data_IF_791657178385
#
_entry.id   IF_791657178385
#
_cell.length_a   1.000
_cell.length_b   1.000
_cell.length_c   1.000
_cell.angle_alpha   90.00
_cell.angle_beta   90.00
_cell.angle_gamma   90.00
#
_symmetry.space_group_name_H-M   'P 1'
#
loop_
_entity.id
_entity.type
_entity.pdbx_description
1 polymer ?
#
# COMPACT_ATOMS: atom_id res chain seq x y z
N UNK A 1 5.81 -6.74 11.66
CA UNK A 1 4.76 -6.87 10.62
C UNK A 1 6.10 -6.92 9.26
N UNK A 2 6.05 -7.35 8.07
CA UNK A 2 7.07 -7.54 7.32
C UNK A 2 6.20 -8.18 5.93
N UNK A 3 6.80 -7.38 4.91
CA UNK A 3 5.84 -7.98 3.48
C UNK A 3 6.41 -9.35 3.00
N UNK A 4 5.10 -10.09 2.47
CA UNK A 4 5.86 -11.38 1.94
C UNK A 4 5.67 -11.54 0.56
N UNK A 5 4.57 -10.59 -0.31
CA UNK A 5 4.08 -10.66 -1.39
C UNK A 5 3.65 -8.99 -1.79
N UNK A 6 3.85 -8.65 -2.79
CA UNK A 6 3.30 -7.45 -3.50
C UNK A 6 2.83 -8.01 -4.52
N UNK A 7 1.37 -7.94 -5.42
CA UNK A 7 0.74 -7.72 -6.54
C UNK A 7 0.36 -6.13 -6.98
N UNK A 8 0.99 -6.25 -8.25
CA UNK A 8 -0.11 -4.34 -8.41
C UNK A 8 -0.18 -5.05 -9.60
N UNK A 9 -1.85 -4.73 -10.60
CA UNK A 9 -2.08 -4.50 -11.52
C UNK A 9 -2.66 -3.18 -12.25
N UNK A 10 -2.17 -2.62 -13.55
CA UNK A 10 -2.33 -1.44 -14.27
C UNK A 10 -2.11 -0.17 -13.40
N UNK A 11 -1.18 -0.57 -12.88
CA UNK A 11 -0.48 0.69 -12.14
C UNK A 11 0.90 1.35 -12.82
N UNK A 12 0.39 2.48 -13.29
CA UNK A 12 1.48 3.17 -14.30
C UNK A 12 1.68 2.30 -15.83
N UNK A 13 2.98 1.92 -15.63
CA UNK A 13 3.53 0.62 -16.43
C UNK A 13 3.06 -0.62 -15.86
N UNK A 14 3.11 -0.67 -14.94
CA UNK A 14 3.03 -2.40 -14.88
C UNK A 14 1.99 -2.88 -14.84
N UNK A 15 1.34 -3.90 -15.28
CA UNK A 15 0.16 -3.81 -16.11
C UNK A 15 0.22 -5.17 -15.21
N UNK A 16 0.78 -6.12 -14.93
CA UNK A 16 0.73 -7.33 -13.48
C UNK A 16 1.68 -7.83 -13.51
N UNK A 17 2.53 -7.44 -11.94
CA UNK A 17 3.06 -7.55 -11.56
C UNK A 17 3.10 -8.35 -10.36
N UNK A 18 3.71 -9.59 -9.72
CA UNK A 18 3.52 -10.17 -8.89
C UNK A 18 5.37 -9.95 -7.99
N UNK A 19 5.47 -9.63 -6.75
CA UNK A 19 7.07 -9.90 -6.73
C UNK A 19 7.14 -10.72 -5.07
N UNK A 20 7.54 -11.48 -4.96
CA UNK A 20 7.68 -12.51 -3.41
C UNK A 20 8.49 -11.72 -2.69
N UNK A 21 8.61 -11.81 -1.64
CA UNK A 21 9.30 -11.21 -0.81
C UNK A 21 9.92 -11.75 0.41
N UNK A 22 9.43 -13.35 0.02
CA UNK A 22 10.07 -14.77 0.71
C UNK A 22 11.63 -14.66 -0.11
N UNK A 23 12.32 -15.76 0.67
CA UNK A 23 13.62 -16.86 0.45
C UNK A 23 13.15 -18.05 1.46
N UNK A 24 13.26 -18.86 0.80
CA UNK A 24 12.56 -19.78 1.40
C UNK A 24 11.96 -19.90 2.50
N UNK A 25 10.86 -19.48 2.44
CA UNK A 25 9.42 -19.19 3.26
C UNK A 25 9.98 -17.93 4.32
N UNK A 26 11.19 -17.43 4.33
CA UNK A 26 11.76 -16.92 4.93
C UNK A 26 11.50 -14.95 4.56
N UNK A 27 11.36 -14.14 5.58
CA UNK A 27 11.39 -13.22 5.00
C UNK A 27 13.25 -12.73 3.91
N UNK A 28 13.11 -11.93 3.45
CA UNK A 28 14.27 -11.31 2.74
C UNK A 28 14.82 -10.31 3.74
N UNK A 29 15.96 -10.68 3.53
CA UNK A 29 16.51 -9.50 4.93
C UNK A 29 17.09 -7.60 3.96
N UNK A 30 17.37 -8.17 2.97
CA UNK A 30 17.37 -6.97 1.49
C UNK A 30 16.47 -7.15 0.55
N UNK A 31 15.81 -6.18 0.27
CA UNK A 31 15.12 -6.76 -1.94
C UNK A 31 15.35 -5.09 -2.41
N UNK A 32 16.19 -5.08 -3.18
CA UNK A 32 16.49 -3.99 -3.98
C UNK A 32 16.25 -3.78 -5.44
N UNK A 33 15.10 -2.41 -5.59
CA UNK A 33 14.49 -2.35 -7.35
C UNK A 33 15.70 -1.54 -8.10
N UNK A 34 16.30 -2.10 -9.29
CA UNK A 34 17.26 -1.64 -9.82
C UNK A 34 16.67 -1.34 -11.27
N UNK A 35 16.96 -0.17 -11.76
CA UNK A 35 16.12 -0.15 -13.49
C UNK A 35 16.68 1.65 -13.28
N UNK A 36 15.45 1.57 -14.43
CA UNK A 36 16.39 2.95 -15.43
C UNK A 36 15.11 4.14 -14.76
N UNK A 37 15.29 5.31 -14.80
CA UNK A 37 14.42 6.36 -13.95
C UNK A 37 13.14 6.23 -15.16
N UNK A 38 12.20 6.52 -14.54
CA UNK A 38 10.66 5.74 -15.17
C UNK A 38 10.29 4.49 -15.33
N UNK A 39 10.99 3.49 -14.93
CA UNK A 39 10.66 2.25 -14.56
C UNK A 39 9.76 1.83 -13.13
N UNK A 40 8.64 2.79 -12.94
CA UNK A 40 7.82 2.38 -12.17
C UNK A 40 8.49 1.83 -10.67
N UNK A 41 9.86 2.43 -9.74
CA UNK A 41 10.50 2.00 -8.70
C UNK A 41 9.58 2.47 -7.72
N UNK A 42 9.49 4.08 -7.99
CA UNK A 42 8.72 4.90 -6.91
C UNK A 42 7.48 4.27 -6.58
N UNK A 43 7.23 3.99 -7.79
CA UNK A 43 5.54 3.71 -7.85
C UNK A 43 5.33 2.68 -7.12
N UNK A 44 6.39 1.43 -7.26
CA UNK A 44 6.30 0.05 -6.37
C UNK A 44 6.26 0.68 -4.63
N UNK A 45 7.39 1.57 -4.64
CA UNK A 45 7.91 1.74 -3.05
C UNK A 45 6.46 2.78 -2.50
N UNK A 46 5.53 3.12 -3.33
CA UNK A 46 4.02 3.84 -2.98
C UNK A 46 3.40 2.94 -2.71
N UNK A 47 3.15 2.02 -3.46
CA UNK A 47 1.96 0.98 -3.45
C UNK A 47 2.25 -0.01 -2.57
N UNK A 48 3.65 -0.54 -1.99
CA UNK A 48 3.84 -1.49 -0.66
C UNK A 48 3.29 -0.44 0.45
N UNK A 49 3.93 1.05 0.68
CA UNK A 49 3.21 2.13 1.47
C UNK A 49 1.66 2.24 1.53
N UNK A 50 0.69 2.61 0.75
CA UNK A 50 -0.54 2.27 0.87
C UNK A 50 -1.06 0.88 0.83
N UNK A 51 -0.97 0.36 0.43
CA UNK A 51 -1.36 -1.38 1.26
C UNK A 51 -0.80 -1.53 2.63
N UNK A 52 0.30 -0.55 2.97
CA UNK A 52 0.48 -0.94 4.51
C UNK A 52 -0.20 -0.05 5.69
N UNK A 53 -0.95 1.31 4.72
CA UNK A 53 -1.51 2.29 5.22
C UNK A 53 -3.02 1.74 5.13
N UNK A 54 -3.75 1.36 4.28
CA UNK A 54 -4.81 0.90 3.68
C UNK A 54 -5.36 1.96 3.53
N UNK A 55 -6.74 1.99 2.66
CA UNK A 55 -7.58 3.30 1.72
C UNK A 55 -7.88 4.52 2.42
N UNK A 56 -7.86 4.64 3.71
CA UNK A 56 -8.52 5.33 5.11
C UNK A 56 -6.99 6.92 4.67
N UNK A 57 -5.98 6.19 5.64
CA UNK A 57 -5.22 6.81 5.34
C UNK A 57 -3.89 7.25 3.86
N UNK A 58 -4.56 5.86 2.86
CA UNK A 58 -3.94 6.20 1.39
C UNK A 58 -4.28 7.48 0.93
N UNK A 59 -5.78 7.65 1.22
CA UNK A 59 -6.12 8.92 0.85
C UNK A 59 -5.93 10.04 1.03
N UNK A 60 -5.80 10.24 2.87
CA UNK A 60 -4.77 11.54 3.01
C UNK A 60 -3.93 11.74 2.82
N UNK A 61 -2.99 10.72 2.79
CA UNK A 61 -1.60 10.81 2.24
C UNK A 61 -1.05 11.25 0.78
N UNK A 62 -2.13 10.84 -0.12
CA UNK A 62 -1.85 10.84 -1.51
C UNK A 62 -2.96 11.45 -2.75
N UNK A 63 -3.72 11.96 -2.35
CA UNK A 63 -4.33 12.59 -3.12
C UNK A 63 -4.33 12.94 -4.55
N UNK A 64 -3.15 13.50 -4.71
CA UNK A 64 -2.70 13.65 -6.36
C UNK A 64 -1.91 12.54 -6.72
N UNK A 65 -1.51 11.70 -6.11
CA UNK A 65 -0.43 10.59 -6.49
C UNK A 65 -1.66 9.24 -6.81
N UNK A 66 -2.83 9.33 -6.29
CA UNK A 66 -3.75 8.54 -6.05
C UNK A 66 -4.65 8.52 -8.13
N UNK A 67 -4.65 9.93 -8.35
CA UNK A 67 -5.17 10.36 -9.51
C UNK A 67 -4.19 10.07 -10.59
N UNK A 68 -3.16 9.90 -10.60
CA UNK A 68 -1.91 9.69 -11.23
C UNK A 68 -1.51 8.43 -11.77
N UNK A 69 -2.32 7.19 -11.15
CA UNK A 69 -1.70 5.73 -11.11
C UNK A 69 -2.27 5.23 -11.62
N UNK A 70 -3.46 5.05 -12.20
CA UNK A 70 -3.95 4.19 -13.69
C UNK A 70 -3.08 4.33 -14.40
N UNK A 71 -3.02 3.43 -15.11
CA UNK A 71 -2.34 3.24 -16.99
C UNK A 71 -3.16 4.23 -17.60
N UNK A 72 -2.74 5.53 -18.13
CA UNK A 72 -3.54 6.30 -18.70
C UNK A 72 -3.79 5.86 -20.13
N UNK A 73 -3.14 4.88 -20.96
CA UNK A 73 -2.99 4.22 -21.98
C UNK A 73 -4.54 3.47 -22.00
N UNK A 74 -4.90 3.14 -20.97
CA UNK A 74 -6.45 2.22 -20.40
C UNK A 74 -7.40 2.97 -19.95
N UNK A 75 -7.91 3.87 -20.29
CA UNK A 75 -8.89 4.52 -19.89
C UNK A 75 -9.99 3.40 -18.80
N UNK A 76 -10.19 2.83 -19.13
CA UNK A 76 -11.09 1.95 -17.85
C UNK A 76 -10.27 0.95 -16.86
N UNK A 77 -9.25 1.33 -17.32
CA UNK A 77 -8.11 0.04 -16.31
C UNK A 77 -8.30 0.28 -15.00
N UNK A 78 -8.83 -0.36 -14.01
CA UNK A 78 -8.86 -0.47 -12.73
C UNK A 78 -7.27 -0.77 -12.03
N UNK A 79 -7.08 0.12 -11.25
CA UNK A 79 -5.38 -0.29 -10.39
C UNK A 79 -5.97 -1.27 -9.57
N UNK A 80 -5.18 -2.40 -9.38
CA UNK A 80 -5.19 -2.99 -7.76
C UNK A 80 -3.73 -3.12 -7.03
N UNK A 81 -3.70 -2.70 -6.05
CA UNK A 81 -2.38 -2.77 -5.50
C UNK A 81 -2.80 -4.32 -4.34
N UNK A 82 -2.28 -5.16 -4.33
CA UNK A 82 -2.51 -5.98 -3.37
C UNK A 82 -1.25 -6.70 -2.09
N UNK A 83 -1.29 -6.47 -1.15
CA UNK A 83 0.06 -7.04 -0.32
C UNK A 83 -0.39 -8.01 0.47
N UNK A 84 0.70 -9.08 0.58
CA UNK A 84 0.72 -9.61 2.00
C UNK A 84 1.73 -9.70 2.88
N UNK A 85 1.25 -9.48 4.15
CA UNK A 85 2.08 -9.27 5.35
C UNK A 85 2.21 -10.44 6.51
N UNK A 86 3.39 -10.60 7.02
CA UNK A 86 3.52 -11.69 7.90
C UNK A 86 3.25 -10.82 9.47
N UNK A 87 3.97 -11.26 9.96
CA UNK A 87 3.60 -11.07 11.93
C UNK A 87 4.82 -11.65 12.46
N UNK A 88 5.98 -11.23 12.95
CA UNK A 88 7.03 -12.56 13.83
C UNK A 88 5.83 -13.30 14.98
N UNK A 89 6.59 -14.42 14.82
CA UNK A 89 6.69 -15.69 16.35
C UNK A 89 7.12 -14.82 17.41
N UNK A 90 7.65 -14.49 17.43
CA UNK A 90 9.00 -13.69 18.14
C UNK A 90 7.51 -12.77 19.29
N UNK A 91 7.20 -11.94 18.64
CA UNK A 91 6.76 -10.56 18.61
C UNK A 91 5.04 -10.82 19.34
N UNK A 92 4.06 -12.18 18.81
CA UNK A 92 2.99 -12.73 18.94
C UNK A 92 2.12 -12.62 20.27
N UNK A 93 2.87 -13.24 21.46
CA UNK A 93 2.40 -13.20 22.63
C UNK A 93 1.58 -11.25 22.83
N UNK A 94 2.63 -10.73 22.38
CA UNK A 94 2.43 -9.37 23.18
C UNK A 94 1.25 -8.54 21.93
N UNK A 95 0.79 -8.99 20.77
CA UNK A 95 0.73 -8.34 19.96
C UNK A 95 -1.02 -8.60 19.82
N UNK A 96 -1.60 -7.94 20.11
CA UNK A 96 -3.02 -7.67 19.73
C UNK A 96 -3.62 -7.40 17.74
N UNK A 97 -4.57 -8.24 17.69
CA UNK A 97 -5.11 -8.95 16.55
C UNK A 97 -6.80 -7.95 15.91
N UNK A 98 -6.18 -7.09 15.79
CA UNK A 98 -8.40 -6.67 15.96
C UNK A 98 -9.06 -6.98 14.91
N UNK A 99 -10.39 -7.02 15.64
CA UNK A 99 -11.49 -8.36 15.15
C UNK A 99 -11.35 -9.44 15.37
N UNK A 100 -10.12 -10.21 15.66
CA UNK A 100 -10.18 -11.66 16.61
C UNK A 100 -10.66 -11.74 17.62
N UNK A 101 -11.72 -12.42 18.22
CA UNK A 101 -12.66 -12.57 19.19
C UNK A 101 -11.06 -13.75 20.09
N UNK A 102 -10.35 -14.60 19.43
CA UNK A 102 -9.36 -15.14 19.81
C UNK A 102 -7.80 -15.30 19.14
N UNK A 103 -7.28 -15.08 20.07
CA UNK A 103 -5.55 -14.90 19.72
C UNK A 103 -5.10 -16.48 18.62
N UNK A 104 -5.09 -16.12 17.57
CA UNK A 104 -4.97 -17.38 16.93
C UNK A 104 -2.88 -18.39 17.29
N UNK A 105 -3.26 -19.79 17.52
CA UNK A 105 -2.04 -20.25 18.10
C UNK A 105 -0.54 -19.97 17.29
N UNK A 106 -1.10 -19.37 16.01
CA UNK A 106 0.35 -18.93 14.99
C UNK A 106 -0.21 -17.46 14.73
N UNK A 107 0.96 -16.55 14.64
CA UNK A 107 1.01 -15.51 13.77
C UNK A 107 -0.26 -15.76 12.43
N UNK A 108 -1.39 -14.96 12.37
CA UNK A 108 -1.76 -14.84 10.82
C UNK A 108 -1.06 -14.24 9.83
N UNK A 109 -1.77 -14.08 8.72
CA UNK A 109 -1.17 -13.00 7.68
C UNK A 109 -1.86 -12.03 7.80
N UNK A 110 -1.44 -10.90 7.45
CA UNK A 110 -2.66 -9.92 6.84
C UNK A 110 -2.39 -9.49 5.31
N UNK A 111 -3.35 -9.82 4.85
CA UNK A 111 -3.50 -9.09 3.43
C UNK A 111 -4.73 -8.12 3.05
N UNK A 112 -3.97 -7.45 2.36
CA UNK A 112 -4.39 -6.07 2.13
C UNK A 112 -4.87 -6.06 0.73
N UNK A 113 -6.26 -5.55 0.14
CA UNK A 113 -6.35 -4.98 -1.23
C UNK A 113 -6.94 -3.87 -1.33
N UNK A 114 -6.62 -3.05 -2.28
CA UNK A 114 -6.71 -1.28 -2.76
C UNK A 114 -6.97 -1.62 -3.72
N UNK A 115 -7.47 -0.84 -4.28
CA UNK A 115 -8.43 -0.51 -5.89
C UNK A 115 -8.35 1.10 -5.84
N UNK A 116 -8.22 1.43 -7.18
CA UNK A 116 -8.77 2.84 -7.71
C UNK A 116 -8.62 2.94 -9.25
N UNK A 117 -9.48 3.52 -9.72
CA UNK A 117 -9.98 4.21 -11.51
C UNK A 117 -8.93 5.35 -11.29
N UNK A 118 -9.10 5.99 -13.09
CA UNK A 118 -8.70 6.71 -13.37
C UNK A 118 -10.00 8.02 -13.14
N UNK A 119 -11.36 7.28 -12.59
CA UNK A 119 -12.54 8.45 -12.37
C UNK A 119 -12.92 8.57 -11.25
N UNK A 120 -12.49 7.60 -10.09
CA UNK A 120 -12.42 8.32 -8.62
C UNK A 120 -12.07 8.47 -8.14
N UNK A 121 -10.40 8.90 -8.18
CA UNK A 121 -9.25 9.70 -7.76
C UNK A 121 -9.67 8.74 -6.27
N UNK A 122 -9.59 8.08 -5.71
CA UNK A 122 -10.21 7.69 -4.34
C UNK A 122 -9.75 6.21 -4.17
N UNK A 123 -8.86 6.01 -3.32
CA UNK A 123 -8.87 4.38 -2.94
C UNK A 123 -9.62 3.78 -2.09
N UNK A 124 -10.09 2.57 -2.59
CA UNK A 124 -11.12 1.43 -1.92
C UNK A 124 -10.35 0.17 -1.63
N UNK A 125 -11.17 -0.58 -0.50
CA UNK A 125 -10.23 -1.80 -0.15
C UNK A 125 -10.43 -2.13 1.41
N UNK A 126 -10.17 -3.28 1.70
CA UNK A 126 -10.02 -3.59 3.17
C UNK A 126 -8.75 -4.61 3.15
N UNK A 127 -8.21 -4.58 5.03
CA UNK A 127 -7.78 -5.92 4.93
C UNK A 127 -8.52 -6.91 5.59
N UNK A 128 -7.65 -8.10 5.54
CA UNK A 128 -8.24 -8.81 6.42
C UNK A 128 -6.82 -10.47 6.79
N UNK A 129 -7.33 -10.96 8.10
CA UNK A 129 -6.25 -11.89 8.10
C UNK A 129 -6.61 -13.00 7.54
N UNK A 130 -5.72 -13.52 7.31
CA UNK A 130 -5.66 -15.00 6.38
C UNK A 130 -4.29 -16.02 7.00
N UNK A 131 -5.00 -16.89 7.09
CA UNK A 131 -4.70 -18.10 7.90
C UNK A 131 -2.93 -17.99 6.86
N UNK A 132 -1.84 -18.62 7.38
CA UNK A 132 -0.59 -18.48 7.05
C UNK A 132 -0.38 -20.20 6.45
N UNK A 133 -0.64 -21.07 6.55
CA UNK A 133 -1.21 -22.50 5.80
C UNK A 133 -1.75 -22.41 4.50
N UNK A 134 -2.93 -22.26 4.88
CA UNK A 134 -4.17 -22.55 3.87
C UNK A 134 -3.98 -21.07 3.11
N UNK A 135 -3.69 -20.05 3.54
CA UNK A 135 -3.57 -18.22 2.79
C UNK A 135 -5.33 -18.57 2.71
N UNK A 136 -6.12 -19.13 3.08
CA UNK A 136 -7.84 -18.03 3.20
C UNK A 136 -7.96 -17.79 4.58
N UNK A 137 -9.14 -16.36 3.98
CA UNK A 137 -9.53 -15.83 5.44
C UNK A 137 -10.22 -16.57 6.53
N UNK A 138 -9.21 -16.42 7.77
CA UNK A 138 -9.80 -16.14 8.84
C UNK A 138 -11.13 -16.12 8.83
N UNK A 139 -12.20 -17.26 9.23
CA UNK A 139 -13.52 -16.92 9.18
C UNK A 139 -14.08 -17.47 10.53
N UNK A 140 -13.44 -17.76 11.36
CA UNK A 140 -13.56 -18.47 13.12
C UNK A 140 -13.37 -17.07 13.86
N UNK A 141 -13.70 -16.53 14.68
CA UNK A 141 -13.70 -15.45 15.75
C UNK A 141 -13.48 -14.27 15.05
N UNK A 142 -13.75 -14.01 13.53
CA UNK A 142 -13.90 -12.65 13.12
C UNK A 142 -14.86 -11.89 12.98
N UNK A 143 -14.85 -10.28 13.83
CA UNK A 143 -15.66 -9.98 14.01
C UNK A 143 -16.35 -9.37 12.59
N UNK A 144 -17.45 -9.49 12.03
CA UNK A 144 -17.74 -8.79 10.64
C UNK A 144 -17.58 -7.43 10.60
N UNK A 145 -16.95 -7.20 9.44
CA UNK A 145 -16.98 -5.78 9.27
C UNK A 145 -16.15 -4.70 9.40
N UNK A 146 -14.81 -5.32 10.18
CA UNK A 146 -14.10 -4.95 10.98
C UNK A 146 -12.54 -4.97 10.16
N UNK A 147 -12.05 -3.84 9.34
CA UNK A 147 -10.76 -3.99 8.94
C UNK A 147 -9.52 -3.70 9.89
N UNK A 148 -8.66 -5.27 10.02
CA UNK A 148 -7.76 -5.25 11.42
C UNK A 148 -6.75 -4.11 10.60
N UNK A 149 -6.30 -3.60 9.92
CA UNK A 149 -5.56 -2.18 9.79
C UNK A 149 -6.02 -0.86 9.90
N UNK A 150 -7.07 -0.92 9.68
CA UNK A 150 -7.63 -0.02 10.27
C UNK A 150 -7.51 0.53 11.36
N UNK A 151 -8.63 -0.50 12.14
CA UNK A 151 -8.76 -0.59 13.53
C UNK A 151 -7.08 -0.63 14.41
N UNK A 152 -6.45 -1.53 13.95
CA UNK A 152 -4.98 -1.02 14.71
C UNK A 152 -4.43 0.42 14.65
N UNK A 153 -4.76 0.49 13.58
CA UNK A 153 -4.29 2.25 13.55
C UNK A 153 -4.95 2.83 14.20
N UNK A 154 -6.46 2.89 14.29
CA UNK A 154 -7.30 4.06 15.14
C UNK A 154 -7.21 3.49 16.64
N UNK A 155 -6.88 2.60 16.80
CA UNK A 155 -6.23 2.21 18.64
C UNK A 155 -4.83 2.34 18.33
N UNK A 156 -4.04 3.02 17.94
CA UNK A 156 -2.37 3.34 18.12
C UNK A 156 -1.87 2.14 18.67
N UNK A 157 -2.02 0.88 17.91
CA UNK A 157 -1.87 -0.45 18.51
C UNK A 157 0.32 -0.61 18.16
N UNK A 158 0.75 -1.02 19.48
CA UNK A 158 2.12 -1.01 19.28
C UNK A 158 2.26 -2.67 18.12
N UNK A 159 3.66 -2.70 17.75
CA UNK A 159 3.72 -3.66 16.73
C UNK A 159 3.44 -3.81 15.17
N UNK A 160 2.59 -3.21 15.24
CA UNK A 160 2.15 -2.84 13.92
C UNK A 160 2.98 -1.86 12.86
N UNK A 161 2.79 -2.09 11.56
CA UNK A 161 3.64 -0.85 10.70
C UNK A 161 3.20 0.00 10.34
N UNK A 162 3.84 1.13 10.61
CA UNK A 162 4.01 2.50 10.31
C UNK A 162 4.44 3.08 8.88
N UNK A 163 3.37 3.22 7.94
CA UNK A 163 4.07 3.88 6.94
C UNK A 163 4.33 5.47 7.14
N UNK A 164 5.17 6.19 7.03
CA UNK A 164 4.97 7.49 6.98
C UNK A 164 6.58 8.20 6.80
N UNK A 165 6.95 8.97 5.80
CA UNK A 165 8.42 9.72 5.99
C UNK A 165 8.37 10.88 6.71
N UNK A 166 9.20 11.63 7.94
CA UNK A 166 9.20 13.01 8.29
C UNK A 166 8.20 13.17 9.47
N UNK A 167 8.51 14.43 9.51
CA UNK A 167 7.75 14.96 10.87
C UNK A 167 5.83 14.99 10.03
N UNK A 168 6.09 15.24 9.07
CA UNK A 168 4.58 15.40 8.28
C UNK A 168 4.44 14.12 8.17
N UNK A 169 5.00 12.84 7.97
CA UNK A 169 4.37 11.63 7.49
C UNK A 169 3.62 10.94 6.24
N UNK A 170 3.84 12.23 5.45
CA UNK A 170 3.09 12.16 3.64
C UNK A 170 4.17 11.18 2.95
N UNK A 171 2.72 10.43 1.41
CA UNK A 171 3.56 9.98 0.69
C UNK A 171 4.37 11.11 -0.37
N UNK A 172 5.80 10.93 -0.79
CA UNK A 172 6.31 11.94 -1.22
C UNK A 172 5.71 12.10 -2.83
N UNK A 173 5.21 13.57 -3.06
CA UNK A 173 4.55 14.04 -4.33
C UNK A 173 5.72 13.63 -5.78
N UNK A 174 5.04 13.25 -7.18
CA UNK A 174 5.77 13.28 -7.81
C UNK A 174 6.48 14.62 -7.98
N UNK A 175 7.27 15.07 -8.73
CA UNK A 175 7.99 16.26 -9.03
C UNK A 175 7.08 16.78 -10.11
N UNK A 176 5.85 17.31 -10.20
CA UNK A 176 5.05 17.88 -11.35
C UNK A 176 6.29 18.89 -11.83
N UNK A 177 6.55 18.73 -13.26
CA UNK A 177 7.62 19.78 -14.50
C UNK A 177 6.96 20.93 -13.96
N UNK A 178 7.24 21.86 -13.89
CA UNK A 178 6.41 23.37 -13.41
C UNK A 178 6.61 23.53 -14.87
N UNK A 179 5.80 23.97 -15.60
CA UNK A 179 4.93 24.59 -17.01
C UNK A 179 5.63 26.38 -16.58
N UNK A 180 7.11 26.35 -16.78
CA UNK A 180 7.06 27.67 -16.78
C UNK A 180 6.11 28.37 -17.69
N UNK A 181 5.38 29.30 -17.37
CA UNK A 181 4.50 29.93 -18.45
C UNK A 181 5.33 31.20 -18.50
N UNK A 182 6.10 31.10 -19.33
CA UNK A 182 6.86 32.52 -19.88
C UNK A 182 5.99 33.47 -19.89
N UNK A 183 5.45 34.33 -19.26
CA UNK A 183 5.07 35.85 -19.61
C UNK A 183 5.99 36.59 -19.87
N UNK A 184 5.83 36.79 -21.72
CA UNK A 184 6.49 37.62 -22.34
C UNK A 184 6.32 38.55 -21.79
N UNK A 185 7.20 39.40 -21.34
CA UNK A 185 6.68 41.42 -20.60
C UNK A 185 7.19 41.82 -22.15
N UNK A 186 5.75 42.35 -22.41
CA UNK A 186 5.23 43.59 -23.45
C UNK A 186 5.54 44.73 -22.32
N UNK A 187 6.59 45.59 -23.72
CA UNK A 187 6.69 46.99 -22.47
C UNK A 187 7.98 47.50 -22.84
N UNK A 188 8.10 47.74 -24.30
CA UNK A 188 8.70 48.61 -24.98
C UNK A 188 8.36 49.89 -25.59
N UNK A 189 7.78 50.96 -25.95
CA UNK A 189 7.42 51.55 -26.57
C UNK A 189 7.52 53.06 -25.47
N UNK A 190 8.90 53.55 -25.87
CA UNK A 190 9.08 55.04 -26.35
C UNK A 190 8.69 56.35 -25.16
#
# INVERSE_FOLDING_TARGET
MYLHELTVANLKLLRDMKIPFLHEGQPRSWTVFVGENGLCKTSLLRAIALAATGPERGNQLGTSYITTMPDKRREDAQVTIEATFGFSERLHKAREYPGLDEKPPHPPLLGSKLTTSTRLGVLRGNSQFVDASTRLPLSQGTQKGIDPLQEARAAGLKLWFVAGYGVSRNIPQPLSTASRVYVHGQGWHQ
#
